data_IF_616666352448
#
_entry.id   IF_616666352448
#
_cell.length_a   1.000
_cell.length_b   1.000
_cell.length_c   1.000
_cell.angle_alpha   90.00
_cell.angle_beta   90.00
_cell.angle_gamma   90.00
#
_symmetry.space_group_name_H-M   'P 1'
#
loop_
_entity.id
_entity.type
_entity.pdbx_description
1 polymer ?
#
# COMPACT_ATOMS: atom_id res chain seq x y z
N UNK A 1 -55.23 -13.37 -16.04
CA UNK A 1 -55.13 -12.76 -17.47
C UNK A 1 -53.67 -11.77 -16.95
N UNK A 2 -52.65 -12.29 -17.15
CA UNK A 2 -51.53 -12.81 -18.18
C UNK A 2 -50.53 -11.80 -18.63
N UNK A 3 -49.62 -12.07 -17.77
CA UNK A 3 -48.65 -10.87 -17.62
C UNK A 3 -47.54 -11.79 -17.06
N UNK A 4 -47.27 -13.13 -17.21
CA UNK A 4 -45.67 -13.57 -16.71
C UNK A 4 -45.75 -14.97 -17.59
N UNK A 5 -45.35 -14.61 -18.47
CA UNK A 5 -45.26 -15.59 -19.80
C UNK A 5 -44.38 -15.20 -21.25
N UNK A 6 -44.10 -14.27 -21.09
CA UNK A 6 -42.63 -14.04 -22.19
C UNK A 6 -41.55 -13.89 -21.75
N UNK A 7 -40.50 -15.18 -21.23
CA UNK A 7 -39.36 -15.56 -21.07
C UNK A 7 -38.60 -15.75 -22.54
N UNK A 8 -38.23 -15.18 -22.88
CA UNK A 8 -38.06 -15.82 -24.76
C UNK A 8 -37.32 -17.31 -24.29
N UNK A 9 -38.01 -18.34 -25.02
CA UNK A 9 -37.48 -19.97 -25.02
C UNK A 9 -36.02 -19.64 -25.86
N UNK A 10 -35.41 -18.80 -26.42
CA UNK A 10 -34.29 -18.72 -27.28
C UNK A 10 -33.11 -18.08 -25.91
N UNK A 11 -33.28 -17.21 -24.90
CA UNK A 11 -32.48 -17.64 -23.58
C UNK A 11 -31.83 -18.63 -22.84
N UNK A 12 -32.99 -19.30 -22.80
CA UNK A 12 -32.88 -20.73 -22.00
C UNK A 12 -31.78 -21.75 -22.70
N UNK A 13 -31.69 -21.67 -24.34
CA UNK A 13 -30.91 -22.71 -25.06
C UNK A 13 -29.61 -22.20 -25.10
N UNK A 14 -29.47 -20.58 -24.98
CA UNK A 14 -28.14 -20.23 -25.26
C UNK A 14 -27.20 -20.64 -23.72
N UNK A 15 -27.81 -20.93 -22.37
CA UNK A 15 -27.13 -21.36 -21.23
C UNK A 15 -26.85 -22.59 -21.37
N UNK A 16 -27.78 -23.21 -22.43
CA UNK A 16 -27.14 -25.08 -22.60
C UNK A 16 -25.90 -25.32 -23.26
N UNK A 17 -26.11 -24.53 -24.39
CA UNK A 17 -24.94 -24.48 -25.66
C UNK A 17 -23.36 -23.84 -24.66
N UNK A 18 -23.09 -22.95 -23.41
CA UNK A 18 -22.29 -22.37 -23.15
C UNK A 18 -21.63 -23.11 -22.04
N UNK A 19 -23.09 -24.08 -21.84
CA UNK A 19 -22.03 -25.24 -20.61
C UNK A 19 -21.62 -26.52 -21.24
N UNK A 20 -22.30 -26.80 -22.49
CA UNK A 20 -21.65 -28.25 -22.82
C UNK A 20 -20.48 -28.48 -23.64
N UNK A 21 -19.88 -26.97 -24.02
CA UNK A 21 -18.65 -26.92 -24.62
C UNK A 21 -17.30 -27.19 -23.12
N UNK A 22 -17.80 -28.41 -23.15
CA UNK A 22 -16.50 -29.25 -22.35
C UNK A 22 -15.32 -29.41 -23.29
N UNK A 23 -14.39 -30.34 -22.83
CA UNK A 23 -13.49 -31.31 -23.01
C UNK A 23 -12.69 -31.50 -24.33
N UNK A 24 -12.19 -30.46 -25.21
CA UNK A 24 -11.22 -30.72 -26.24
C UNK A 24 -10.34 -29.15 -25.96
N UNK A 25 -9.12 -29.29 -25.56
CA UNK A 25 -7.90 -28.48 -25.71
C UNK A 25 -6.72 -29.26 -24.79
N UNK A 26 -6.76 -30.77 -24.32
CA UNK A 26 -5.82 -31.15 -23.46
C UNK A 26 -4.08 -31.60 -24.79
N UNK A 27 -3.80 -30.78 -25.10
CA UNK A 27 -3.21 -31.24 -25.79
C UNK A 27 -1.51 -30.09 -26.02
N UNK A 28 -1.22 -30.20 -25.10
CA UNK A 28 0.32 -29.14 -25.31
C UNK A 28 1.53 -28.91 -24.63
N UNK A 29 1.91 -30.41 -24.69
CA UNK A 29 2.89 -30.59 -24.31
C UNK A 29 4.17 -30.29 -24.82
N UNK A 30 5.27 -29.62 -24.24
CA UNK A 30 6.17 -29.73 -24.84
C UNK A 30 7.45 -28.36 -25.27
N UNK A 31 7.22 -27.57 -24.30
CA UNK A 31 8.55 -26.56 -24.80
C UNK A 31 9.86 -26.80 -23.81
N UNK A 32 10.96 -27.09 -24.67
CA UNK A 32 11.95 -27.62 -24.16
C UNK A 32 12.68 -27.22 -22.53
N UNK A 33 12.39 -27.56 -21.79
CA UNK A 33 13.69 -26.72 -20.51
C UNK A 33 14.82 -26.34 -20.64
N UNK A 34 15.49 -24.85 -21.11
CA UNK A 34 16.42 -24.49 -21.24
C UNK A 34 16.88 -24.63 -19.76
N UNK A 35 17.99 -25.48 -19.74
CA UNK A 35 19.09 -25.82 -18.78
C UNK A 35 19.66 -24.40 -18.85
N UNK A 36 19.17 -23.41 -17.64
CA UNK A 36 20.41 -22.69 -17.19
C UNK A 36 21.20 -23.28 -16.35
N UNK A 37 22.67 -23.77 -16.90
CA UNK A 37 23.20 -24.42 -16.37
C UNK A 37 23.61 -23.31 -14.48
N UNK A 38 23.07 -23.28 -13.51
CA UNK A 38 23.71 -22.76 -12.76
C UNK A 38 25.24 -23.62 -12.15
N UNK A 39 26.10 -22.69 -12.17
CA UNK A 39 27.38 -23.00 -11.73
C UNK A 39 27.04 -23.26 -10.17
N UNK A 40 27.57 -24.79 -9.72
CA UNK A 40 27.10 -25.20 -8.59
C UNK A 40 28.68 -24.70 -8.08
N UNK A 41 28.95 -23.41 -7.81
CA UNK A 41 30.21 -22.95 -7.19
C UNK A 41 29.27 -23.08 -5.35
N UNK A 42 29.67 -23.14 -4.45
CA UNK A 42 28.97 -23.39 -3.20
C UNK A 42 28.95 -21.35 -2.64
N UNK A 43 27.70 -21.17 -2.64
CA UNK A 43 27.57 -20.27 -1.75
C UNK A 43 28.35 -19.68 -0.64
N UNK A 44 29.57 -18.97 -1.39
CA UNK A 44 30.27 -18.63 -0.04
C UNK A 44 29.34 -17.89 0.72
N UNK A 45 28.64 -18.08 2.28
CA UNK A 45 28.20 -17.09 3.05
C UNK A 45 29.30 -16.57 3.48
N UNK A 46 29.08 -15.25 2.76
CA UNK A 46 29.55 -13.84 3.50
C UNK A 46 28.43 -13.66 4.45
N UNK A 47 28.81 -14.36 5.55
CA UNK A 47 27.73 -13.75 7.01
C UNK A 47 27.71 -11.87 6.52
N UNK A 48 26.75 -11.38 6.98
CA UNK A 48 26.81 -10.42 6.61
C UNK A 48 28.04 -9.82 8.35
N UNK A 49 28.52 -9.20 7.76
CA UNK A 49 28.89 -8.33 8.62
C UNK A 49 27.86 -7.63 9.44
N UNK A 50 27.53 -7.93 10.54
CA UNK A 50 26.65 -7.32 11.33
C UNK A 50 27.64 -6.02 11.93
N UNK A 51 27.00 -5.29 11.31
CA UNK A 51 27.67 -3.59 11.76
C UNK A 51 27.03 -3.30 13.39
N UNK A 52 28.11 -3.45 14.53
CA UNK A 52 27.89 -3.32 15.63
C UNK A 52 26.41 -3.08 16.06
N UNK A 53 25.34 -3.93 16.63
CA UNK A 53 24.36 -3.53 17.10
C UNK A 53 24.59 -2.37 17.92
N UNK A 54 23.97 -0.95 17.75
CA UNK A 54 24.08 0.26 18.40
C UNK A 54 23.50 -0.01 19.87
N UNK A 55 24.72 -0.30 21.21
CA UNK A 55 24.67 -0.05 22.07
C UNK A 55 22.86 0.65 22.62
N UNK A 56 22.38 -0.56 23.43
CA UNK A 56 21.16 -0.06 23.89
C UNK A 56 21.35 1.06 24.62
N UNK A 57 20.75 2.38 23.98
CA UNK A 57 20.94 3.71 24.68
C UNK A 57 19.83 3.79 25.67
N UNK A 58 19.78 4.56 27.13
CA UNK A 58 19.19 4.48 27.71
C UNK A 58 17.66 5.23 27.27
N UNK A 59 16.50 4.72 27.48
CA UNK A 59 15.21 5.44 26.74
C UNK A 59 15.70 6.96 27.25
N UNK A 60 15.66 7.81 26.12
CA UNK A 60 15.93 8.99 26.07
C UNK A 60 14.42 9.57 26.57
N UNK A 61 14.56 10.82 27.49
CA UNK A 61 13.40 11.31 28.37
C UNK A 61 12.60 12.13 26.99
N UNK A 62 11.46 11.53 26.32
CA UNK A 62 10.93 12.19 25.68
C UNK A 62 10.45 13.44 25.88
N UNK A 63 11.04 14.61 25.64
CA UNK A 63 10.05 15.99 26.30
C UNK A 63 8.73 15.95 26.34
N UNK A 64 8.61 16.71 27.39
CA UNK A 64 7.22 16.92 28.12
C UNK A 64 6.51 17.73 26.96
N UNK A 65 5.64 17.77 26.49
CA UNK A 65 5.17 18.65 25.26
C UNK A 65 4.38 17.70 24.15
N UNK A 66 3.51 18.84 23.08
CA UNK A 66 2.58 18.33 22.21
C UNK A 66 4.05 17.72 21.61
N UNK A 67 3.43 16.27 20.79
CA UNK A 67 4.09 15.90 19.77
C UNK A 67 3.47 16.30 18.53
N UNK A 68 4.15 16.67 17.47
CA UNK A 68 3.53 17.03 16.04
C UNK A 68 4.41 15.80 15.31
N UNK A 69 2.91 15.44 14.41
CA UNK A 69 2.76 14.10 13.69
C UNK A 69 2.39 14.16 12.27
N UNK A 70 3.44 14.44 11.25
CA UNK A 70 3.19 14.70 9.65
C UNK A 70 2.37 13.84 9.24
N UNK A 71 1.23 13.97 8.47
CA UNK A 71 0.98 12.85 7.85
C UNK A 71 0.99 12.89 6.28
N UNK A 72 1.69 12.19 5.53
CA UNK A 72 1.77 12.18 4.20
C UNK A 72 0.77 11.49 3.49
N UNK A 73 -0.22 12.39 2.59
CA UNK A 73 -1.16 11.82 2.32
C UNK A 73 -1.33 12.44 0.68
N UNK A 74 -2.19 11.57 -0.82
CA UNK A 74 -2.14 11.92 -1.61
C UNK A 74 -3.59 12.73 -1.64
N UNK A 75 -3.45 13.78 -1.02
CA UNK A 75 -4.82 15.38 -1.04
C UNK A 75 -4.62 15.58 -2.79
N UNK A 76 -3.96 15.52 -3.40
CA UNK A 76 -4.21 15.90 -4.66
C UNK A 76 -3.77 14.66 -5.49
N UNK A 77 -3.64 14.69 -6.96
CA UNK A 77 -3.28 13.84 -8.32
C UNK A 77 -4.01 12.77 -8.57
N UNK A 78 -3.59 11.90 -8.65
CA UNK A 78 -4.11 11.37 -9.04
C UNK A 78 -5.09 9.74 -8.33
N UNK A 79 -4.72 10.15 -7.02
CA UNK A 79 -5.31 9.02 -6.02
C UNK A 79 -5.65 10.15 -4.80
N UNK A 80 -6.27 11.68 -4.72
CA UNK A 80 -7.11 12.99 -4.77
C UNK A 80 -8.07 12.09 -3.33
N UNK A 81 -8.93 11.42 -4.18
CA UNK A 81 -9.79 10.52 -3.56
C UNK A 81 -9.79 9.99 -2.21
N UNK A 82 -8.80 8.85 -1.94
CA UNK A 82 -8.11 8.34 -1.16
C UNK A 82 -7.53 8.74 -0.23
N UNK A 83 -6.98 9.88 -0.97
CA UNK A 83 -6.40 11.06 0.15
C UNK A 83 -7.51 11.49 1.59
N UNK A 84 -8.24 12.26 0.36
CA UNK A 84 -9.03 12.71 1.36
C UNK A 84 -10.07 11.31 2.47
N UNK A 85 -10.56 10.61 1.97
CA UNK A 85 -10.90 9.16 2.46
C UNK A 85 -10.07 9.35 4.03
N UNK A 86 -9.03 9.30 3.79
CA UNK A 86 -7.76 8.70 4.86
C UNK A 86 -7.30 9.86 5.35
N UNK A 87 -7.45 11.17 5.04
CA UNK A 87 -7.63 12.42 5.92
C UNK A 87 -9.03 12.36 6.96
N UNK A 88 -10.28 12.07 6.25
CA UNK A 88 -11.28 12.15 7.31
C UNK A 88 -10.96 10.75 8.17
N UNK A 89 -10.58 9.90 7.77
CA UNK A 89 -10.43 8.60 9.04
C UNK A 89 -9.48 8.85 9.92
N UNK A 90 -8.08 9.68 9.64
CA UNK A 90 -7.47 10.52 10.61
C UNK A 90 -8.40 10.99 11.70
N UNK A 91 -9.00 11.99 10.98
CA UNK A 91 -9.09 13.21 12.06
C UNK A 91 -10.66 11.81 13.23
N UNK A 92 -10.78 11.01 12.38
CA UNK A 92 -11.98 10.24 13.44
C UNK A 92 -11.28 9.58 14.20
N UNK A 93 -10.09 8.87 14.10
CA UNK A 93 -8.69 8.41 15.06
C UNK A 93 -8.08 9.37 16.17
N UNK A 94 -8.08 10.51 15.44
CA UNK A 94 -7.44 11.11 16.50
C UNK A 94 -8.38 12.19 17.92
N UNK A 95 -9.50 12.19 17.19
CA UNK A 95 -10.52 12.06 18.74
C UNK A 95 -10.82 10.79 19.16
N UNK A 96 -10.23 9.99 19.37
CA UNK A 96 -10.39 8.86 19.77
C UNK A 96 -9.71 8.59 21.74
N UNK A 97 -10.06 8.54 22.75
CA UNK A 97 -9.85 8.28 23.81
C UNK A 97 -8.44 7.58 23.91
N UNK A 98 -7.91 6.91 23.59
CA UNK A 98 -6.41 5.91 22.68
C UNK A 98 -5.21 6.87 22.68
N UNK A 99 -5.79 8.05 22.23
CA UNK A 99 -4.74 9.09 21.66
C UNK A 99 -4.63 10.27 23.13
N UNK A 100 -3.38 9.55 23.16
CA UNK A 100 -3.34 11.16 24.57
C UNK A 100 -3.02 12.23 24.12
N UNK A 101 -3.44 13.42 25.19
CA UNK A 101 -3.83 14.79 24.75
C UNK A 101 -2.54 15.72 24.58
N UNK A 102 -1.52 15.01 24.13
CA UNK A 102 0.09 15.68 23.95
C UNK A 102 -0.12 15.34 22.48
N UNK A 103 -0.73 15.01 21.12
CA UNK A 103 -0.21 14.60 19.95
C UNK A 103 -1.19 15.60 18.76
N UNK A 104 -0.34 16.30 17.81
CA UNK A 104 -0.58 17.16 17.02
C UNK A 104 -1.00 16.50 15.62
N UNK A 105 -1.55 16.79 14.48
CA UNK A 105 -1.42 15.85 13.65
C UNK A 105 -1.57 16.88 12.46
N UNK A 106 -0.62 16.47 11.53
CA UNK A 106 -0.93 18.02 10.33
C UNK A 106 -0.34 17.23 8.93
N UNK A 107 -0.96 17.44 8.27
CA UNK A 107 -1.40 16.65 6.97
C UNK A 107 -1.11 17.58 6.23
N UNK A 108 0.30 16.99 4.90
CA UNK A 108 0.81 17.21 3.88
C UNK A 108 0.71 16.38 3.00
N UNK A 109 0.60 17.43 1.97
CA UNK A 109 -0.12 16.78 -0.24
C UNK A 109 1.38 16.22 -0.11
N UNK A 110 1.39 14.80 -0.79
CA UNK A 110 1.64 14.39 -1.79
C UNK A 110 2.08 14.30 -2.94
N UNK A 111 0.88 15.13 -3.47
CA UNK A 111 0.56 15.52 -5.01
C UNK A 111 0.20 13.59 -6.18
N UNK A 112 0.99 12.42 -4.69
CA UNK A 112 0.42 11.27 -5.58
C UNK A 112 2.14 11.22 -6.64
N UNK A 113 2.84 11.80 -6.17
CA UNK A 113 4.59 11.34 -6.65
C UNK A 113 5.34 11.88 -5.57
N UNK A 114 6.67 11.16 -6.38
CA UNK A 114 7.44 10.73 -5.46
C UNK A 114 8.37 12.29 -4.90
N UNK A 115 8.54 13.02 -5.80
CA UNK A 115 8.99 14.31 -5.12
C UNK A 115 8.24 15.34 -4.34
N UNK A 116 6.68 15.11 -4.73
CA UNK A 116 6.06 15.55 -3.69
C UNK A 116 5.92 15.09 -2.28
N UNK A 117 5.88 13.90 -2.46
CA UNK A 117 6.27 13.27 -0.96
C UNK A 117 7.52 13.51 -0.28
N UNK A 118 8.45 13.68 -1.13
CA UNK A 118 10.00 14.30 -0.56
C UNK A 118 9.86 15.93 0.02
N UNK A 119 9.00 16.36 -0.78
CA UNK A 119 8.79 17.86 -0.08
C UNK A 119 7.77 17.56 1.15
N UNK A 120 6.68 17.33 0.97
CA UNK A 120 5.97 17.10 1.92
C UNK A 120 6.35 16.85 3.02
N UNK A 121 7.40 15.85 2.92
CA UNK A 121 8.30 15.29 4.31
C UNK A 121 9.90 16.22 4.84
N UNK A 122 9.86 16.85 3.79
CA UNK A 122 10.84 18.36 4.40
C UNK A 122 10.02 19.46 4.75
N UNK A 123 8.20 19.82 4.64
CA UNK A 123 7.96 20.72 5.14
C UNK A 123 7.40 20.25 6.55
N UNK A 124 7.09 18.77 6.32
CA UNK A 124 6.39 18.48 8.10
C UNK A 124 7.23 18.52 9.00
N UNK A 125 8.81 18.37 8.49
CA UNK A 125 10.02 18.26 9.29
C UNK A 125 10.40 19.70 9.60
N UNK A 126 10.43 20.48 8.77
CA UNK A 126 10.31 22.01 8.92
C UNK A 126 9.43 22.76 10.33
N UNK A 127 8.31 22.01 10.15
CA UNK A 127 7.06 22.67 10.88
C UNK A 127 6.86 22.17 12.57
N UNK A 128 8.30 20.87 12.38
CA UNK A 128 8.65 20.69 14.17
C UNK A 128 8.21 19.17 13.69
N UNK A 129 7.60 18.15 12.77
CA UNK A 129 6.86 17.11 13.01
C UNK A 129 8.30 16.54 13.64
N UNK A 130 8.33 15.56 14.92
CA UNK A 130 8.74 14.66 15.25
C UNK A 130 8.68 12.72 15.29
N UNK A 131 7.58 13.15 14.25
CA UNK A 131 6.76 11.67 13.45
C UNK A 131 6.26 11.94 12.29
N UNK A 132 6.74 11.05 10.90
CA UNK A 132 6.13 11.32 9.82
C UNK A 132 5.69 9.56 9.84
N UNK A 133 4.21 9.68 9.06
CA UNK A 133 3.41 8.76 8.51
C UNK A 133 3.00 9.06 7.04
N UNK A 134 3.56 7.57 6.72
CA UNK A 134 3.34 8.05 5.18
C UNK A 134 4.66 7.89 4.22
N UNK A 135 4.72 8.05 2.63
CA UNK A 135 3.75 7.98 1.99
C UNK A 135 2.67 6.83 1.46
N UNK A 136 1.44 7.18 1.42
CA UNK A 136 0.94 5.83 1.55
C UNK A 136 1.10 5.00 0.07
N UNK A 137 1.73 5.18 -0.93
CA UNK A 137 2.43 4.38 -2.03
C UNK A 137 3.81 4.34 -1.80
N UNK A 138 4.22 2.44 -2.14
CA UNK A 138 5.70 2.72 -2.44
C UNK A 138 6.37 3.22 -3.36
N UNK A 139 5.72 3.75 -4.45
CA UNK A 139 6.78 4.51 -5.02
C UNK A 139 6.85 6.14 -4.58
N UNK A 140 6.05 6.43 -4.28
CA UNK A 140 6.33 7.90 -3.48
C UNK A 140 7.42 7.69 -2.58
N UNK A 141 7.52 6.66 -1.88
CA UNK A 141 8.72 6.63 -0.62
C UNK A 141 10.19 6.24 -1.50
N UNK A 142 10.15 6.40 -2.53
CA UNK A 142 11.53 6.11 -3.30
C UNK A 142 12.37 7.34 -3.79
N UNK A 143 12.37 8.41 -3.23
CA UNK A 143 12.47 9.86 -3.77
C UNK A 143 14.03 10.25 -2.97
#
# INVERSE_FOLDING_TARGET
MLWAAFVCPALRLCLIVLAGGALVALAACGTPRGERSVPSAPPQAQAPTVAAVPTPQPPQPVPSGTIKVGLLLPLSGAHAELGQALQDAANLAFFSPVVGDDLELEPRDTRSTPEGAAQAARDAIAAGARLLLGPVFAADAQA
#
